data_IF_457176240539
#
_entry.id   IF_457176240539
#
_cell.length_a   1.000
_cell.length_b   1.000
_cell.length_c   1.000
_cell.angle_alpha   90.00
_cell.angle_beta   90.00
_cell.angle_gamma   90.00
#
_symmetry.space_group_name_H-M   'P 1'
#
loop_
_entity.id
_entity.type
_entity.pdbx_description
1 polymer ?
#
# COMPACT_ATOMS: atom_id res chain seq x y z
N UNK A 1 -6.12 -4.07 -16.73
CA UNK A 1 -6.92 -3.18 -15.66
C UNK A 1 -7.30 -4.56 -14.48
N UNK A 2 -7.12 -5.88 -14.63
CA UNK A 2 -7.53 -6.89 -13.86
C UNK A 2 -6.25 -6.57 -12.72
N UNK A 3 -5.21 -6.93 -12.84
CA UNK A 3 -4.13 -7.34 -11.70
C UNK A 3 -4.52 -5.72 -10.47
N UNK A 4 -4.66 -4.68 -10.95
CA UNK A 4 -5.10 -3.79 -9.69
C UNK A 4 -6.15 -4.07 -9.14
N UNK A 5 -7.14 -4.64 -9.79
CA UNK A 5 -8.39 -5.45 -8.61
C UNK A 5 -7.91 -6.07 -7.63
N UNK A 6 -7.18 -6.71 -8.13
CA UNK A 6 -6.87 -8.20 -7.30
C UNK A 6 -5.98 -7.51 -5.90
N UNK A 7 -5.41 -6.77 -5.90
CA UNK A 7 -4.42 -5.83 -5.58
C UNK A 7 -5.06 -5.27 -4.65
N UNK A 8 -5.98 -4.36 -4.62
CA UNK A 8 -7.10 -3.57 -4.55
C UNK A 8 -7.93 -4.52 -3.54
N UNK A 9 -8.22 -5.89 -3.50
CA UNK A 9 -9.00 -6.63 -2.71
C UNK A 9 -8.18 -6.95 -1.71
N UNK A 10 -7.12 -7.37 -1.66
CA UNK A 10 -6.29 -8.11 -0.67
C UNK A 10 -5.62 -6.86 0.15
N UNK A 11 -5.16 -5.48 -0.26
CA UNK A 11 -4.92 -4.45 0.75
C UNK A 11 -6.61 -4.16 1.03
N UNK A 12 -7.79 -3.90 1.01
CA UNK A 12 -8.54 -3.31 1.50
C UNK A 12 -9.04 -4.44 2.41
N UNK A 13 -8.91 -5.77 2.27
CA UNK A 13 -9.28 -6.74 3.58
C UNK A 13 -8.32 -6.76 4.39
N UNK A 14 -6.48 -6.43 4.13
CA UNK A 14 -5.80 -6.44 5.58
C UNK A 14 -5.65 -5.15 6.01
N UNK A 15 -5.84 -4.08 5.25
CA UNK A 15 -6.11 -2.75 5.42
C UNK A 15 -7.33 -2.35 6.87
N UNK A 16 -8.54 -2.15 5.61
CA UNK A 16 -9.73 -1.65 5.78
C UNK A 16 -10.00 -2.04 7.60
N UNK A 17 -9.89 -3.72 8.32
CA UNK A 17 -10.15 -3.79 9.30
C UNK A 17 -9.14 -3.48 10.26
N UNK A 18 -8.17 -3.10 10.35
CA UNK A 18 -7.16 -2.55 10.78
C UNK A 18 -7.71 -0.97 10.87
N UNK A 19 -8.36 -0.19 10.18
CA UNK A 19 -7.93 0.90 9.43
C UNK A 19 -8.87 1.62 11.21
N UNK A 20 -8.37 2.66 11.72
CA UNK A 20 -8.88 3.68 12.66
C UNK A 20 -10.50 4.31 11.94
N UNK A 21 -10.68 4.41 10.79
CA UNK A 21 -12.37 5.05 10.50
C UNK A 21 -13.05 3.58 9.83
N UNK A 22 -12.67 2.61 10.00
CA UNK A 22 -13.45 1.40 9.72
C UNK A 22 -14.18 0.98 11.46
N UNK A 23 -15.41 0.67 11.09
CA UNK A 23 -15.73 -0.21 12.36
C UNK A 23 -15.73 -1.55 12.94
N UNK A 24 -14.01 -1.59 12.70
CA UNK A 24 -13.05 -3.12 13.15
C UNK A 24 -13.78 -4.24 11.79
N UNK A 25 -14.65 -4.10 11.23
CA UNK A 25 -15.20 -5.57 10.42
C UNK A 25 -14.71 -5.12 9.38
N UNK A 26 -14.15 -3.96 8.94
CA UNK A 26 -13.81 -3.52 7.19
C UNK A 26 -14.41 -2.51 6.33
N UNK A 27 -15.52 -2.82 7.18
CA UNK A 27 -16.88 -1.25 6.53
C UNK A 27 -15.66 0.31 6.98
N UNK A 28 -15.59 0.79 6.13
CA UNK A 28 -15.58 2.29 5.99
C UNK A 28 -16.35 3.24 6.59
N UNK A 29 -16.00 3.73 7.83
CA UNK A 29 -17.08 4.95 8.46
C UNK A 29 -16.91 6.17 7.96
N UNK A 30 -15.82 6.59 6.83
CA UNK A 30 -15.70 8.14 6.10
C UNK A 30 -16.73 8.36 5.09
N UNK A 31 -17.81 9.35 5.66
CA UNK A 31 -18.51 10.21 5.02
C UNK A 31 -18.22 10.13 3.58
N UNK A 32 -19.33 10.35 2.49
CA UNK A 32 -19.15 10.76 1.04
C UNK A 32 -18.22 11.91 0.77
N UNK A 33 -18.36 12.89 1.86
CA UNK A 33 -17.35 14.25 1.59
C UNK A 33 -15.89 13.64 1.31
N UNK A 34 -15.27 12.88 2.12
CA UNK A 34 -13.97 12.53 2.35
C UNK A 34 -13.29 11.30 1.65
N UNK A 35 -12.29 11.47 0.91
CA UNK A 35 -12.04 10.75 0.45
C UNK A 35 -11.07 9.17 1.05
N UNK A 36 -10.87 8.07 0.78
CA UNK A 36 -9.97 7.31 1.51
C UNK A 36 -8.72 7.49 0.77
N UNK A 37 -7.76 7.83 1.54
CA UNK A 37 -6.20 8.50 0.94
C UNK A 37 -5.91 7.02 0.68
N UNK A 38 -6.07 5.93 1.07
CA UNK A 38 -5.78 4.71 0.43
C UNK A 38 -5.93 4.54 -0.96
N UNK A 39 -7.51 4.54 -1.25
CA UNK A 39 -7.77 4.37 -2.59
C UNK A 39 -7.24 6.05 -3.83
N UNK A 40 -7.39 6.88 -3.58
CA UNK A 40 -6.83 8.20 -3.61
C UNK A 40 -5.68 7.53 -4.17
N UNK A 41 -4.51 7.11 -3.87
CA UNK A 41 -3.29 6.57 -3.90
C UNK A 41 -2.62 5.63 -4.42
N UNK A 42 -3.71 4.96 -4.46
CA UNK A 42 -4.17 3.38 -4.40
C UNK A 42 -2.68 2.76 -6.23
N UNK A 43 -2.72 3.25 -6.99
CA UNK A 43 -2.11 3.15 -8.11
C UNK A 43 -0.69 3.17 -8.06
N UNK A 44 -0.32 4.63 -7.24
CA UNK A 44 0.97 5.10 -6.98
C UNK A 44 1.75 3.80 -5.38
N UNK A 45 0.79 3.52 -5.30
CA UNK A 45 1.22 2.81 -4.05
C UNK A 45 1.60 1.40 -4.26
N UNK A 46 0.93 0.81 -5.13
CA UNK A 46 1.21 -0.04 -5.86
C UNK A 46 2.75 -0.67 -6.80
N UNK A 47 2.63 0.70 -7.37
CA UNK A 47 3.31 0.51 -8.27
C UNK A 47 5.10 1.16 -7.50
N UNK A 48 4.68 1.68 -6.21
CA UNK A 48 6.03 2.36 -5.33
C UNK A 48 6.44 0.86 -4.63
N UNK A 49 5.44 -0.34 -4.19
CA UNK A 49 5.56 -1.52 -3.47
C UNK A 49 6.12 -2.64 -5.02
N UNK A 50 5.88 -2.61 -6.04
CA UNK A 50 6.49 -3.86 -6.97
C UNK A 50 7.91 -3.50 -7.36
N UNK A 51 8.02 -2.10 -7.50
CA UNK A 51 9.50 -1.67 -7.67
C UNK A 51 10.50 -2.18 -7.26
N UNK A 52 9.97 -2.95 -5.40
CA UNK A 52 11.37 -2.92 -4.49
C UNK A 52 11.54 -4.77 -5.13
N UNK A 53 12.49 -4.82 -5.13
CA UNK A 53 13.42 -6.89 -5.21
C UNK A 53 13.75 -7.13 -3.99
N UNK A 54 13.69 -6.21 -2.82
CA UNK A 54 14.04 -6.63 -1.41
C UNK A 54 12.89 -6.67 -0.21
N UNK A 55 13.87 -7.92 0.76
CA UNK A 55 12.83 -8.51 1.51
C UNK A 55 12.46 -7.40 2.99
N UNK A 56 13.38 -6.45 3.28
CA UNK A 56 13.76 -5.67 3.86
C UNK A 56 12.55 -4.84 3.93
N UNK A 57 12.32 -3.74 4.92
CA UNK A 57 11.29 -2.78 5.04
C UNK A 57 12.21 -1.54 4.50
N UNK A 58 13.10 -1.16 4.77
CA UNK A 58 13.92 0.83 4.20
C UNK A 58 13.75 0.67 2.90
N UNK A 59 13.78 -0.72 2.09
CA UNK A 59 13.71 -0.13 0.87
C UNK A 59 12.40 0.23 0.13
N UNK A 60 11.30 -0.50 1.02
CA UNK A 60 9.72 0.12 0.77
C UNK A 60 9.56 1.55 1.18
N UNK A 61 9.78 1.76 2.39
CA UNK A 61 9.95 3.04 2.88
C UNK A 61 10.44 4.17 1.75
N UNK A 62 11.61 3.77 1.34
CA UNK A 62 12.30 4.92 0.50
C UNK A 62 11.10 5.25 -0.88
N UNK A 63 10.83 3.81 -1.52
CA UNK A 63 9.87 3.91 -2.20
C UNK A 63 9.34 4.74 -2.29
N UNK A 64 8.07 4.49 -0.97
CA UNK A 64 7.26 5.49 -0.44
C UNK A 64 7.41 6.81 -0.35
N UNK A 65 8.06 7.35 0.03
CA UNK A 65 9.19 8.50 0.31
C UNK A 65 8.99 9.12 -1.18
N UNK A 66 9.76 7.99 -2.10
CA UNK A 66 10.17 9.14 -3.28
C UNK A 66 9.14 9.24 -4.36
N UNK A 67 8.02 7.95 -4.39
CA UNK A 67 7.23 8.10 -5.44
C UNK A 67 5.77 8.62 -5.24
N UNK A 68 5.41 8.36 -4.22
CA UNK A 68 4.36 8.96 -3.51
C UNK A 68 4.41 9.86 -2.67
N UNK A 69 4.96 10.17 -1.33
CA UNK A 69 5.16 10.96 -0.60
C UNK A 69 5.59 12.72 -1.42
N UNK A 70 6.55 12.22 -2.25
CA UNK A 70 7.29 13.66 -2.71
C UNK A 70 5.68 14.32 -3.92
N UNK A 71 4.94 13.78 -3.83
CA UNK A 71 3.79 14.18 -4.81
C UNK A 71 2.80 14.32 -3.63
N UNK A 72 2.61 14.05 -2.46
CA UNK A 72 1.29 14.57 -1.39
C UNK A 72 1.32 15.91 -0.78
N UNK A 73 0.81 16.52 -0.86
CA UNK A 73 0.20 18.16 -0.18
C UNK A 73 0.96 18.57 1.07
N UNK A 74 1.18 17.13 2.10
CA UNK A 74 1.32 17.41 3.01
C UNK A 74 3.11 17.19 3.32
N UNK A 75 3.78 17.35 2.21
CA UNK A 75 5.49 16.86 2.26
C UNK A 75 5.80 18.25 1.44
N UNK A 76 6.80 18.94 2.66
CA UNK A 76 7.39 20.15 1.78
C UNK A 76 8.49 19.99 1.28
N UNK A 77 8.81 20.56 0.47
CA UNK A 77 10.55 20.93 -0.41
C UNK A 77 11.44 20.10 0.12
N UNK A 78 11.92 20.20 1.54
CA UNK A 78 12.74 19.63 2.26
C UNK A 78 11.90 18.23 2.74
N UNK A 79 11.47 17.68 2.03
CA UNK A 79 10.82 15.72 2.56
C UNK A 79 10.26 15.86 3.88
N UNK A 80 9.98 16.59 4.63
CA UNK A 80 9.36 16.98 6.24
C UNK A 80 7.88 16.67 6.04
N UNK A 81 7.60 15.86 6.93
CA UNK A 81 5.94 15.82 6.87
C UNK A 81 5.20 15.89 8.12
N UNK A 82 4.47 16.94 8.45
CA UNK A 82 4.38 16.97 9.63
C UNK A 82 3.05 15.75 10.15
N UNK A 83 2.31 15.34 9.29
CA UNK A 83 1.49 14.23 9.15
C UNK A 83 2.48 12.76 9.95
N UNK A 84 3.20 12.78 9.20
CA UNK A 84 4.28 11.27 9.81
C UNK A 84 5.40 11.73 11.11
N UNK A 85 5.65 12.77 10.87
CA UNK A 85 6.09 13.33 12.34
C UNK A 85 4.96 12.93 13.83
N UNK A 86 3.88 13.23 13.07
CA UNK A 86 2.99 13.10 14.25
C UNK A 86 2.32 11.87 14.47
N UNK A 87 2.65 10.88 13.59
CA UNK A 87 2.02 9.58 13.46
C UNK A 87 0.81 9.83 13.08
N UNK A 88 0.29 10.15 12.46
CA UNK A 88 -1.17 10.43 11.78
C UNK A 88 -1.61 10.31 10.41
N UNK A 89 -0.17 10.27 9.43
CA UNK A 89 -0.28 9.99 8.03
C UNK A 89 -0.64 8.20 8.10
N UNK A 90 -1.99 7.81 7.62
CA UNK A 90 -2.85 7.04 7.63
C UNK A 90 -2.30 5.73 6.90
N UNK A 91 -1.26 6.14 5.12
CA UNK A 91 -0.69 5.56 4.66
C UNK A 91 0.54 4.90 5.31
N UNK A 92 1.19 5.76 5.83
CA UNK A 92 2.55 5.51 6.82
C UNK A 92 2.10 4.56 7.97
N UNK A 93 1.00 4.70 8.60
CA UNK A 93 0.80 3.36 9.68
C UNK A 93 0.11 2.62 9.16
N UNK A 94 -0.56 2.53 8.17
CA UNK A 94 -0.89 0.93 7.52
C UNK A 94 -0.09 0.83 6.49
N UNK A 95 1.46 1.09 6.17
CA UNK A 95 2.03 0.76 5.09
C UNK A 95 3.13 -0.53 5.50
N UNK A 96 3.08 -1.19 6.39
CA UNK A 96 3.07 -2.66 6.36
C UNK A 96 2.39 -3.42 6.24
N UNK A 97 0.96 -3.37 6.54
CA UNK A 97 -0.04 -4.20 6.25
C UNK A 97 -0.41 -4.32 4.91
N UNK A 98 0.01 -2.50 4.06
CA UNK A 98 -0.33 -2.82 2.46
C UNK A 98 0.98 -3.55 2.03
N UNK A 99 2.29 -3.33 2.39
CA UNK A 99 3.44 -4.42 1.79
C UNK A 99 3.09 -5.55 1.95
N UNK A 100 2.66 -6.76 3.29
CA UNK A 100 2.59 -7.75 3.26
C UNK A 100 1.02 -8.27 2.33
N UNK A 101 0.08 -7.64 1.62
CA UNK A 101 -0.61 -7.81 1.39
C UNK A 101 -0.69 -7.84 -0.15
N UNK A 102 0.41 -6.98 -0.79
CA UNK A 102 0.90 -7.27 -2.13
C UNK A 102 2.23 -8.00 -2.35
N UNK A 103 2.52 -8.30 -1.53
CA UNK A 103 3.36 -9.22 -1.86
C UNK A 103 2.98 -10.49 -1.71
N UNK A 104 2.33 -10.87 -0.47
CA UNK A 104 1.11 -12.19 -0.72
C UNK A 104 0.55 -12.77 -1.90
N UNK A 105 0.30 -11.27 -2.99
CA UNK A 105 0.14 -11.59 -4.18
C UNK A 105 0.92 -12.06 -5.44
N UNK A 106 2.11 -11.01 -5.28
CA UNK A 106 3.34 -11.41 -5.82
C UNK A 106 3.86 -12.52 -5.65
N UNK A 107 4.01 -13.04 -4.30
CA UNK A 107 4.79 -14.29 -4.10
C UNK A 107 3.64 -15.29 -4.59
N UNK A 108 2.47 -15.25 -4.65
CA UNK A 108 1.53 -16.53 -4.69
C UNK A 108 1.25 -16.98 -6.53
N UNK A 109 1.46 -15.73 -6.99
CA UNK A 109 1.50 -15.50 -8.66
C UNK A 109 3.00 -15.99 -8.78
N UNK A 110 4.16 -16.03 -8.29
CA UNK A 110 5.38 -16.60 -8.51
C UNK A 110 5.72 -17.63 -8.63
N UNK A 111 5.23 -18.70 -7.44
CA UNK A 111 5.04 -19.70 -6.36
C UNK A 111 4.20 -20.60 -8.04
N UNK A 112 3.05 -20.04 -8.68
CA UNK A 112 2.14 -20.74 -9.33
C UNK A 112 3.31 -20.91 -10.87
N UNK A 113 3.67 -19.84 -11.47
CA UNK A 113 4.64 -19.76 -12.48
C UNK A 113 5.89 -21.07 -12.20
N UNK A 114 6.96 -20.96 -10.91
CA UNK A 114 7.66 -21.67 -11.05
C UNK A 114 7.26 -23.60 -10.56
N UNK A 115 5.94 -23.59 -10.37
CA UNK A 115 5.47 -24.81 -10.33
C UNK A 115 4.60 -25.27 -11.65
N UNK A 116 4.66 -24.25 -12.87
CA UNK A 116 4.16 -24.89 -13.75
C UNK A 116 5.62 -24.53 -15.15
N UNK A 117 6.85 -24.42 -14.80
CA UNK A 117 7.62 -24.21 -15.95
C UNK A 117 8.76 -24.42 -14.76
N UNK A 118 8.87 -26.04 -15.61
CA UNK A 118 10.17 -26.05 -16.13
C UNK A 118 10.31 -27.84 -16.67
N UNK A 119 10.33 -28.18 -17.68
CA UNK A 119 9.82 -29.08 -18.42
C UNK A 119 10.32 -28.83 -19.77
N UNK A 120 11.83 -29.18 -19.95
CA UNK A 120 12.66 -29.34 -20.92
C UNK A 120 14.10 -29.87 -20.41
#
# INVERSE_FOLDING_TARGET
MEVFEQYWSAVQFKVCVNCIDSDGHGNCRLSGEEECGLKAHFPKIIEAILSVRDHRIEPYIESLRTNVCASCRHQTPDGTCSFRSRLNCGLDRYFPLIIEAVEDIRFGSEAHRDAFGDGR
#
